data_IF_920121517131
#
_entry.id   IF_920121517131
#
_cell.length_a   1.000
_cell.length_b   1.000
_cell.length_c   1.000
_cell.angle_alpha   90.00
_cell.angle_beta   90.00
_cell.angle_gamma   90.00
#
_symmetry.space_group_name_H-M   'P 1'
#
loop_
_entity.id
_entity.type
_entity.pdbx_description
1 polymer ?
#
# COMPACT_ATOMS: atom_id res chain seq x y z
N UNK A 1 -23.63 -2.19 -3.01
CA UNK A 1 -22.94 -1.21 -3.29
C UNK A 1 -23.30 -0.01 -2.06
N UNK A 2 -22.33 0.75 -1.36
CA UNK A 2 -22.78 1.68 -0.78
C UNK A 2 -23.18 2.83 -2.22
N UNK A 3 -24.16 4.10 -1.74
CA UNK A 3 -25.06 4.61 -2.68
C UNK A 3 -23.66 5.71 -2.69
N UNK A 4 -23.44 6.64 -3.87
CA UNK A 4 -22.28 7.16 -4.27
C UNK A 4 -22.26 8.71 -3.17
N UNK A 5 -23.22 8.95 -2.90
CA UNK A 5 -23.39 10.33 -2.09
C UNK A 5 -23.08 9.66 -0.68
N UNK A 6 -23.41 8.77 -0.28
CA UNK A 6 -23.25 8.19 1.19
C UNK A 6 -21.78 8.16 1.19
N UNK A 7 -20.95 7.02 0.41
CA UNK A 7 -19.59 7.51 -0.12
C UNK A 7 -19.01 8.40 0.43
N UNK A 8 -19.00 9.28 -0.54
CA UNK A 8 -18.53 10.69 -0.50
C UNK A 8 -18.61 11.41 0.84
N UNK A 9 -19.89 11.16 1.80
CA UNK A 9 -19.79 11.54 2.80
C UNK A 9 -18.92 10.90 3.81
N UNK A 10 -18.78 9.48 3.84
CA UNK A 10 -17.66 8.91 4.67
C UNK A 10 -16.20 9.41 4.25
N UNK A 11 -16.22 9.59 3.32
CA UNK A 11 -14.86 10.24 2.80
C UNK A 11 -14.42 11.39 3.10
N UNK A 12 -15.33 12.62 3.57
CA UNK A 12 -14.92 13.66 3.83
C UNK A 12 -14.86 13.76 5.29
N UNK A 13 -15.75 12.60 5.99
CA UNK A 13 -16.09 12.83 7.64
C UNK A 13 -14.66 12.07 7.84
N UNK A 14 -14.26 10.83 7.20
CA UNK A 14 -12.74 9.85 7.50
C UNK A 14 -11.58 11.25 7.29
N UNK A 15 -11.66 11.97 6.57
CA UNK A 15 -10.35 13.22 6.54
C UNK A 15 -10.62 14.23 7.82
N UNK A 16 -12.12 14.52 7.97
CA UNK A 16 -12.22 15.63 8.66
C UNK A 16 -11.87 15.10 10.40
N UNK A 17 -12.23 13.13 10.38
CA UNK A 17 -11.59 12.81 11.74
C UNK A 17 -10.28 12.58 11.94
N UNK A 18 -10.02 12.51 10.71
CA UNK A 18 -8.30 11.99 10.47
C UNK A 18 -7.50 13.28 11.34
N UNK A 19 -8.04 14.13 10.48
CA UNK A 19 -7.53 15.51 10.56
C UNK A 19 -6.95 16.34 12.05
N UNK A 20 -8.19 15.79 12.61
CA UNK A 20 -8.94 16.03 14.12
C UNK A 20 -7.78 15.46 14.85
N UNK A 21 -7.79 14.09 15.08
CA UNK A 21 -6.78 13.09 15.53
C UNK A 21 -5.34 13.31 15.27
N UNK A 22 -4.65 13.54 14.48
CA UNK A 22 -3.50 13.36 13.90
C UNK A 22 -2.63 15.23 13.80
N UNK A 23 -3.62 16.01 13.51
CA UNK A 23 -3.10 17.36 13.41
C UNK A 23 -2.89 17.79 12.03
N UNK A 24 -3.17 16.80 10.84
CA UNK A 24 -2.98 16.99 9.38
C UNK A 24 -3.93 15.85 8.77
N UNK A 25 -4.18 16.86 7.78
CA UNK A 25 -5.32 15.99 6.51
C UNK A 25 -4.14 14.99 5.99
N UNK A 26 -4.99 13.53 6.15
CA UNK A 26 -4.28 12.20 5.40
C UNK A 26 -4.19 12.86 3.75
N UNK A 27 -2.68 12.60 3.69
CA UNK A 27 -2.50 12.52 1.89
C UNK A 27 -2.25 11.47 0.96
N UNK A 28 -3.15 10.60 1.47
CA UNK A 28 -2.84 9.28 1.07
C UNK A 28 -4.50 8.35 1.53
N UNK A 29 -4.86 7.87 0.32
CA UNK A 29 -6.34 7.28 0.50
C UNK A 29 -6.21 5.37 0.18
N UNK A 30 -6.78 4.86 0.92
CA UNK A 30 -6.84 3.22 0.77
C UNK A 30 -8.29 2.83 1.26
N UNK A 31 -9.14 2.31 0.51
CA UNK A 31 -9.95 1.62 1.28
C UNK A 31 -10.61 0.38 0.97
N UNK A 32 -10.25 -0.31 0.60
CA UNK A 32 -9.56 -1.88 0.37
C UNK A 32 -11.08 -2.94 -0.36
N UNK A 33 -11.98 -2.56 0.58
CA UNK A 33 -13.00 -3.06 -0.37
C UNK A 33 -13.86 -1.88 -0.93
N UNK A 34 -13.32 -1.47 -2.24
CA UNK A 34 -14.18 -0.67 -2.41
C UNK A 34 -15.53 -0.15 -3.63
N UNK A 35 -15.63 0.91 -4.21
CA UNK A 35 -16.55 0.81 -5.49
C UNK A 35 -15.99 1.28 -6.61
N UNK A 36 -16.85 1.01 -7.42
CA UNK A 36 -16.17 1.64 -8.96
C UNK A 36 -16.63 3.17 -9.40
N UNK A 37 -16.59 3.83 -8.50
CA UNK A 37 -16.62 5.29 -7.74
C UNK A 37 -15.75 6.14 -6.45
N UNK A 38 -14.86 4.82 -5.74
CA UNK A 38 -14.40 5.29 -4.69
C UNK A 38 -13.03 6.41 -5.17
N UNK A 39 -12.20 5.60 -6.64
CA UNK A 39 -11.44 6.52 -7.06
C UNK A 39 -11.95 7.73 -7.69
N UNK A 40 -13.15 7.99 -8.32
CA UNK A 40 -13.38 9.27 -8.71
C UNK A 40 -13.83 10.14 -7.45
N UNK A 41 -14.59 9.63 -6.26
CA UNK A 41 -14.68 10.66 -5.23
C UNK A 41 -13.32 10.97 -4.75
N UNK A 42 -12.31 10.29 -4.79
CA UNK A 42 -11.17 10.73 -3.84
C UNK A 42 -10.29 11.48 -5.32
N UNK A 43 -10.54 11.78 -5.75
CA UNK A 43 -10.04 12.69 -6.75
C UNK A 43 -10.65 13.82 -7.03
N UNK A 44 -12.11 13.94 -7.02
CA UNK A 44 -12.83 15.04 -6.70
C UNK A 44 -12.82 15.81 -5.32
N UNK A 45 -12.52 14.71 -4.02
CA UNK A 45 -12.30 15.30 -2.92
C UNK A 45 -11.09 16.50 -3.34
N UNK A 46 -9.88 15.96 -4.17
CA UNK A 46 -8.90 17.05 -4.32
C UNK A 46 -7.49 16.89 -3.22
N UNK A 47 -7.79 16.34 -2.17
CA UNK A 47 -6.97 16.18 -1.28
C UNK A 47 -6.04 15.83 -0.60
N UNK A 48 -6.09 14.43 -2.24
CA UNK A 48 -4.93 13.24 -1.80
C UNK A 48 -3.92 13.40 -2.81
N UNK A 49 -2.55 13.17 -2.52
CA UNK A 49 -1.06 13.42 -3.48
C UNK A 49 -1.44 11.42 -4.27
N UNK A 50 -1.79 10.52 -3.21
CA UNK A 50 -2.02 9.31 -4.10
C UNK A 50 -3.31 8.27 -3.70
N UNK A 51 -3.83 7.83 -4.36
CA UNK A 51 -4.28 6.21 -3.77
C UNK A 51 -3.53 4.74 -3.55
N UNK A 52 -4.19 3.58 -3.10
CA UNK A 52 -3.26 2.44 -2.96
C UNK A 52 -5.10 1.43 -3.48
N UNK A 53 -5.84 1.67 -3.75
CA UNK A 53 -7.05 0.66 -4.13
C UNK A 53 -6.47 0.22 -5.43
N UNK A 54 -5.33 -0.13 -5.76
CA UNK A 54 -4.97 -0.92 -7.10
C UNK A 54 -3.77 -2.01 -7.03
N UNK A 55 -4.05 -3.25 -7.35
CA UNK A 55 -2.99 -4.49 -7.03
C UNK A 55 -2.07 -4.91 -8.24
N UNK A 56 -1.98 -3.84 -9.43
CA UNK A 56 -1.83 -3.86 -10.73
C UNK A 56 -0.42 -3.84 -11.12
N UNK A 57 0.25 -3.30 -10.12
CA UNK A 57 1.93 -3.16 -10.76
C UNK A 57 3.07 -3.50 -9.54
N UNK A 58 4.09 -3.12 -9.99
CA UNK A 58 5.22 -3.13 -9.12
C UNK A 58 5.80 -1.83 -9.09
N UNK A 59 5.42 -0.73 -9.31
CA UNK A 59 5.41 0.45 -9.37
C UNK A 59 4.27 1.65 -9.51
N UNK A 60 4.96 2.46 -8.73
CA UNK A 60 3.65 3.77 -8.63
C UNK A 60 3.37 4.24 -10.46
N UNK A 61 1.89 4.85 -10.81
CA UNK A 61 1.63 5.24 -11.99
C UNK A 61 0.44 6.15 -11.87
N UNK A 62 0.71 7.05 -13.03
CA UNK A 62 -0.27 7.93 -12.89
C UNK A 62 -1.62 7.04 -14.11
N UNK A 63 -3.14 7.70 -13.90
CA UNK A 63 -4.00 7.54 -14.07
C UNK A 63 -4.70 8.78 -14.23
N UNK A 64 -5.43 9.19 -15.31
CA UNK A 64 -6.65 10.23 -15.48
C UNK A 64 -7.77 9.44 -15.00
N UNK A 65 -8.64 10.67 -13.91
CA UNK A 65 -9.73 10.40 -13.72
C UNK A 65 -10.56 11.53 -13.81
N UNK A 66 -11.72 11.69 -14.71
CA UNK A 66 -12.41 12.88 -15.40
C UNK A 66 -11.16 13.82 -16.16
N UNK A 67 -10.06 13.64 -16.53
CA UNK A 67 -9.66 14.58 -17.02
C UNK A 67 -8.24 15.44 -15.78
N UNK A 68 -8.09 14.77 -14.90
CA UNK A 68 -7.18 14.87 -13.54
C UNK A 68 -6.36 13.92 -13.41
N UNK A 69 -5.34 14.12 -13.72
CA UNK A 69 -3.71 13.10 -13.20
C UNK A 69 -3.93 12.81 -11.54
N UNK A 70 -3.98 11.60 -11.45
CA UNK A 70 -3.91 11.27 -10.66
C UNK A 70 -3.13 10.40 -9.69
N UNK A 71 -2.55 9.77 -8.55
CA UNK A 71 -1.24 9.13 -8.63
C UNK A 71 -2.11 7.73 -7.69
N UNK A 72 -1.43 6.38 -8.28
CA UNK A 72 -1.60 5.52 -7.62
C UNK A 72 -0.47 5.27 -7.72
N UNK A 73 -0.05 4.28 -6.00
CA UNK A 73 0.90 3.90 -5.00
C UNK A 73 0.11 2.25 -5.09
N UNK A 74 0.42 1.09 -5.95
CA UNK A 74 -0.27 -0.28 -5.70
C UNK A 74 -0.10 -0.80 -4.70
N UNK A 75 -0.61 -1.70 -3.86
CA UNK A 75 -0.68 -2.08 -2.93
C UNK A 75 -0.93 -3.54 -3.14
N UNK A 76 -1.00 -4.58 -1.94
CA UNK A 76 -0.63 -5.76 -2.05
C UNK A 76 -1.84 -6.51 -1.26
N UNK A 77 -2.32 -8.13 -1.92
CA UNK A 77 -3.43 -8.97 -1.38
C UNK A 77 -2.71 -10.17 -0.93
N UNK A 78 -1.06 -10.22 -1.62
CA UNK A 78 -0.43 -11.74 -1.63
C UNK A 78 0.57 -11.04 -0.37
N UNK A 79 1.43 -10.32 -0.47
CA UNK A 79 2.24 -9.98 0.61
C UNK A 79 1.56 -9.22 1.82
N UNK A 80 0.84 -10.32 2.30
CA UNK A 80 -0.20 -9.67 3.48
C UNK A 80 -0.89 -10.26 4.62
N UNK A 81 -0.80 -9.98 5.69
CA UNK A 81 -0.92 -10.96 6.71
C UNK A 81 -2.24 -11.89 6.95
N UNK A 82 -3.26 -10.81 6.14
CA UNK A 82 -4.74 -11.08 6.15
C UNK A 82 -4.69 -12.58 5.26
N UNK A 83 -3.67 -13.40 4.54
CA UNK A 83 -3.66 -14.67 4.53
C UNK A 83 -3.49 -15.48 5.46
N UNK A 84 -2.77 -15.25 6.73
CA UNK A 84 -3.20 -16.17 7.85
C UNK A 84 -4.69 -16.31 8.34
N UNK A 85 -5.93 -15.36 7.41
CA UNK A 85 -7.01 -15.42 7.96
C UNK A 85 -8.24 -16.09 6.98
N UNK A 86 -7.79 -16.14 5.84
CA UNK A 86 -8.57 -16.78 5.00
C UNK A 86 -8.19 -18.20 4.06
N UNK A 87 -9.28 -19.06 3.77
CA UNK A 87 -8.58 -20.69 3.07
C UNK A 87 -7.63 -20.54 2.27
N UNK A 88 -6.72 -21.19 2.03
CA UNK A 88 -5.73 -21.17 1.35
C UNK A 88 -4.71 -20.33 1.41
N UNK A 89 -4.69 -19.53 2.42
CA UNK A 89 -3.53 -18.88 2.75
C UNK A 89 -2.58 -19.17 3.84
N UNK A 90 -1.79 -18.54 4.32
CA UNK A 90 -0.39 -19.46 5.43
C UNK A 90 -0.97 -19.84 6.60
N UNK A 91 -0.31 -21.10 6.15
CA UNK A 91 -0.34 -22.12 7.66
C UNK A 91 -0.01 -21.85 8.42
N UNK A 92 1.47 -21.18 8.19
CA UNK A 92 2.42 -20.76 9.60
C UNK A 92 2.91 -19.69 9.35
N UNK A 93 3.93 -19.21 10.44
CA UNK A 93 4.67 -18.08 10.17
C UNK A 93 6.02 -18.14 9.36
N UNK A 94 6.65 -19.51 9.85
CA UNK A 94 7.58 -19.91 8.48
C UNK A 94 7.12 -19.41 6.78
N UNK A 95 5.54 -20.16 6.49
CA UNK A 95 5.04 -20.21 5.05
C UNK A 95 4.59 -18.51 4.43
N UNK A 96 4.47 -17.48 5.51
CA UNK A 96 4.25 -15.99 5.10
C UNK A 96 6.12 -15.42 5.22
N UNK A 97 7.26 -15.65 6.19
CA UNK A 97 8.65 -15.07 6.08
C UNK A 97 9.36 -15.56 4.74
N UNK A 98 8.70 -16.96 4.45
CA UNK A 98 9.29 -17.57 3.12
C UNK A 98 8.49 -16.48 1.94
N UNK A 99 6.96 -16.60 1.83
CA UNK A 99 7.17 -15.69 0.74
C UNK A 99 7.47 -14.44 0.27
N UNK A 100 7.34 -13.58 1.82
CA UNK A 100 8.14 -12.09 2.08
C UNK A 100 9.53 -12.18 1.42
N UNK A 101 10.28 -12.93 1.77
CA UNK A 101 11.83 -12.91 1.12
C UNK A 101 11.88 -13.70 0.19
N UNK A 102 10.71 -14.79 -0.63
CA UNK A 102 11.00 -14.56 -2.24
C UNK A 102 10.42 -14.11 -3.01
N UNK A 103 9.38 -13.10 -2.69
CA UNK A 103 9.50 -11.95 -3.13
C UNK A 103 10.15 -10.62 -3.14
N UNK A 104 10.67 -10.24 -1.89
CA UNK A 104 12.20 -9.34 -1.88
C UNK A 104 13.40 -10.08 -2.61
N UNK A 105 13.69 -11.53 -2.64
CA UNK A 105 14.80 -11.61 -2.97
C UNK A 105 14.68 -11.58 -4.67
N UNK A 106 13.77 -11.20 -5.18
CA UNK A 106 13.44 -11.39 -6.48
C UNK A 106 13.53 -9.47 -6.98
N UNK A 107 12.57 -9.09 -6.22
CA UNK A 107 12.71 -7.72 -6.69
C UNK A 107 14.02 -7.17 -6.50
N UNK A 108 14.91 -7.28 -5.04
CA UNK A 108 16.03 -6.75 -4.94
C UNK A 108 17.45 -7.34 -6.28
N UNK A 109 17.26 -8.47 -6.82
CA UNK A 109 17.88 -8.88 -7.95
C UNK A 109 17.20 -7.81 -8.89
N UNK A 110 16.21 -7.90 -9.58
CA UNK A 110 15.85 -7.08 -10.86
C UNK A 110 16.18 -5.46 -10.45
N UNK A 111 16.37 -5.07 -9.10
CA UNK A 111 16.80 -3.65 -9.03
C UNK A 111 18.24 -3.67 -9.08
N UNK A 112 19.00 -4.67 -8.81
CA UNK A 112 20.33 -5.17 -9.15
C UNK A 112 20.89 -4.88 -10.45
N UNK A 113 19.74 -5.45 -11.22
CA UNK A 113 19.94 -5.34 -12.55
C UNK A 113 19.31 -4.23 -13.33
N UNK A 114 19.33 -3.09 -12.66
CA UNK A 114 18.99 -1.74 -13.05
C UNK A 114 17.55 -1.28 -13.30
N UNK A 115 16.53 -2.11 -12.77
CA UNK A 115 15.08 -1.73 -12.50
C UNK A 115 14.55 -1.83 -11.45
N UNK A 116 14.72 -1.22 -10.44
CA UNK A 116 14.38 -0.90 -9.03
C UNK A 116 12.76 -1.32 -9.48
N UNK A 117 11.85 -1.77 -8.46
CA UNK A 117 10.67 -1.64 -7.85
C UNK A 117 10.38 -1.42 -6.45
N UNK A 118 8.78 -1.10 -5.85
CA UNK A 118 8.43 -1.25 -4.57
C UNK A 118 7.81 -2.56 -4.41
N UNK A 119 7.91 -3.12 -2.85
CA UNK A 119 7.40 -4.45 -2.21
C UNK A 119 6.52 -3.56 -1.09
N UNK A 120 4.93 -3.62 -1.33
CA UNK A 120 4.35 -3.45 -0.21
C UNK A 120 3.79 -4.87 0.76
N UNK A 121 3.89 -4.20 1.94
CA UNK A 121 3.83 -5.33 3.11
C UNK A 121 2.41 -5.08 4.23
N UNK A 122 1.42 -6.12 3.97
CA UNK A 122 0.28 -5.54 4.53
C UNK A 122 0.21 -6.47 5.60
N UNK A 123 0.43 -5.50 6.58
CA UNK A 123 0.07 -5.96 8.06
C UNK A 123 -1.66 -5.20 8.96
N UNK A 124 -1.91 -5.93 9.87
CA UNK A 124 -2.74 -5.93 10.54
C UNK A 124 -2.71 -6.29 12.18
N UNK A 125 -2.74 -5.09 12.82
CA UNK A 125 -2.77 -5.42 14.81
C UNK A 125 -2.99 -7.04 15.01
N UNK A 126 -4.58 -7.48 14.53
CA UNK A 126 -4.99 -8.74 15.32
C UNK A 126 -4.23 -9.97 14.62
N UNK A 127 -3.82 -9.75 13.73
CA UNK A 127 -3.01 -10.69 12.74
C UNK A 127 -1.59 -11.00 13.37
N UNK A 128 -0.94 -10.60 12.62
CA UNK A 128 0.64 -10.03 12.63
C UNK A 128 1.33 -10.21 14.43
N UNK A 129 0.23 -9.13 14.88
CA UNK A 129 0.67 -8.99 16.25
C UNK A 129 0.17 -10.29 17.65
N UNK A 130 0.00 -11.49 16.94
CA UNK A 130 -0.07 -12.09 18.12
C UNK A 130 1.48 -12.99 18.02
N UNK A 131 2.03 -13.39 18.93
CA UNK A 131 2.98 -14.27 19.66
C UNK A 131 3.79 -14.99 18.76
N UNK A 132 2.83 -15.67 18.21
CA UNK A 132 2.68 -17.14 17.12
C UNK A 132 3.62 -16.52 15.46
N UNK A 133 3.19 -15.56 15.07
CA UNK A 133 3.49 -14.63 14.08
C UNK A 133 4.26 -13.64 13.96
N UNK A 134 4.22 -12.87 15.02
CA UNK A 134 5.40 -11.49 14.75
C UNK A 134 6.46 -11.71 14.68
N UNK A 135 7.11 -12.87 15.01
CA UNK A 135 8.65 -13.63 15.06
C UNK A 135 9.18 -14.16 12.96
N UNK A 136 7.92 -14.06 12.64
CA UNK A 136 8.24 -13.98 10.92
C UNK A 136 8.26 -13.11 10.53
N UNK A 137 7.96 -12.28 10.84
CA UNK A 137 7.67 -10.52 10.23
C UNK A 137 9.09 -9.68 11.02
N UNK A 138 9.56 -9.87 12.27
CA UNK A 138 10.87 -9.82 12.74
C UNK A 138 11.89 -10.47 12.10
N UNK A 139 11.74 -11.72 11.48
CA UNK A 139 12.97 -12.45 10.68
C UNK A 139 12.85 -12.11 9.37
N UNK A 140 11.55 -11.47 8.64
CA UNK A 140 11.36 -10.63 7.57
C UNK A 140 12.29 -9.49 7.57
N UNK A 141 12.08 -8.31 8.35
CA UNK A 141 13.10 -7.52 8.85
C UNK A 141 14.59 -7.74 9.13
N UNK A 142 14.99 -8.09 9.13
CA UNK A 142 16.34 -8.90 9.83
C UNK A 142 16.97 -9.20 8.59
N UNK A 143 16.41 -10.19 7.51
CA UNK A 143 16.49 -10.09 6.19
C UNK A 143 16.51 -9.09 4.81
N UNK A 144 15.99 -8.10 5.14
CA UNK A 144 15.89 -6.67 4.63
C UNK A 144 17.02 -5.79 4.99
N UNK A 145 17.31 -5.86 5.99
CA UNK A 145 18.09 -4.61 6.78
C UNK A 145 19.47 -5.89 6.38
N UNK A 146 19.72 -6.92 6.49
CA UNK A 146 21.40 -7.53 5.77
C UNK A 146 21.25 -7.30 4.55
N UNK A 147 20.61 -6.40 3.65
CA UNK A 147 21.02 -6.10 2.31
C UNK A 147 21.02 -4.75 2.36
N UNK A 148 22.19 -3.81 1.08
CA UNK A 148 22.19 -2.57 1.38
C UNK A 148 21.08 -2.01 0.48
N UNK A 149 21.30 -0.95 0.27
CA UNK A 149 20.43 -0.01 -0.96
C UNK A 149 19.18 -0.27 -1.13
N UNK A 150 18.31 -0.70 0.11
CA UNK A 150 16.50 -1.24 0.67
C UNK A 150 16.56 0.45 0.99
N UNK A 151 15.55 0.91 0.14
CA UNK A 151 14.89 1.87 1.21
C UNK A 151 13.46 1.41 1.62
N UNK A 152 13.80 1.36 2.80
CA UNK A 152 12.07 1.24 3.86
C UNK A 152 11.96 2.99 4.30
N UNK A 153 10.38 2.77 4.04
CA UNK A 153 9.90 4.44 3.74
C UNK A 153 8.29 3.79 3.78
N UNK A 154 7.98 5.30 3.82
CA UNK A 154 6.73 5.77 3.89
C UNK A 154 5.35 5.90 2.62
N UNK A 155 4.71 5.11 2.16
CA UNK A 155 3.71 5.52 1.00
C UNK A 155 3.92 7.05 0.81
N UNK A 156 3.68 7.60 1.35
CA UNK A 156 3.74 9.43 1.54
C UNK A 156 5.21 9.85 0.74
N UNK A 157 6.16 9.41 1.04
CA UNK A 157 7.54 9.55 0.71
C UNK A 157 7.85 8.96 -0.97
N UNK A 158 7.38 7.76 -0.87
CA UNK A 158 6.93 7.30 -2.19
C UNK A 158 6.15 8.50 -3.37
N UNK A 159 5.30 8.31 -2.68
CA UNK A 159 4.15 9.67 -3.88
C UNK A 159 5.39 11.04 -4.26
N UNK A 160 5.60 11.61 -3.17
CA UNK A 160 6.42 12.69 -3.31
C UNK A 160 7.65 12.48 -4.19
N UNK A 161 8.58 11.08 -4.04
CA UNK A 161 9.33 11.02 -4.80
C UNK A 161 9.27 10.76 -6.54
N UNK A 162 8.02 10.40 -6.84
CA UNK A 162 7.45 10.16 -7.60
C UNK A 162 7.25 11.02 -9.08
N UNK A 163 5.82 12.22 -7.66
CA UNK A 163 5.94 13.35 -8.01
C UNK A 163 6.74 14.37 -9.25
N UNK A 164 8.39 13.87 -8.22
CA UNK A 164 9.41 14.95 -8.14
C UNK A 164 9.88 14.77 -9.39
N UNK A 165 10.22 13.18 -9.84
CA UNK A 165 10.99 12.65 -10.85
C UNK A 165 10.26 12.38 -11.93
N UNK A 166 8.84 11.96 -11.63
CA UNK A 166 8.65 11.16 -12.49
C UNK A 166 7.05 11.99 -13.09
N UNK A 167 7.09 13.16 -13.59
CA UNK A 167 5.40 14.21 -13.46
C UNK A 167 4.57 13.44 -14.70
N UNK A 168 3.44 13.58 -14.45
CA UNK A 168 2.81 13.21 -15.36
C UNK A 168 3.12 13.71 -17.09
N UNK A 169 2.91 12.91 -17.76
CA UNK A 169 3.29 13.41 -18.85
C UNK A 169 1.77 14.01 -19.83
#
# INVERSE_FOLDING_TARGET
LVEPEVERTHLAEAVRLMTELTGEAPLGWYAGRDSPQTRRLVVEHGGFLYDSDSYADDLPYWTAVDGTDHLVVPYTLDTNDMRFAIPGGFGSGDEFFTHLRDAFDVLYAEGAAGSPKMLSIGLHCRLVGRPARVAALERFLDHVQAHEKVWITRRIDIARHWIAHFPPG
#
